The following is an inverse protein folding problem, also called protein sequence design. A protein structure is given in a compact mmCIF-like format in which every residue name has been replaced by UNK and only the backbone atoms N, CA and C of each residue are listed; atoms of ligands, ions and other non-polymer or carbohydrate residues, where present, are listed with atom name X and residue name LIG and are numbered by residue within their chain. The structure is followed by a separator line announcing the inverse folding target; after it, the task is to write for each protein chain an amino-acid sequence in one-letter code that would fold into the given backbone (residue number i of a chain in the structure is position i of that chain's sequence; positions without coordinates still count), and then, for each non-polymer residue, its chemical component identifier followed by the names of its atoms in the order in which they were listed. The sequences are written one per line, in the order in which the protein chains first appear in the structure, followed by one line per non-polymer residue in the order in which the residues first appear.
data_IF_267134066943
#
_entry.id   IF_267134066943
#
_cell.length_a   1.000
_cell.length_b   1.000
_cell.length_c   1.000
_cell.angle_alpha   90.00
_cell.angle_beta   90.00
_cell.angle_gamma   90.00
#
_symmetry.space_group_name_H-M   'P 1'
#
loop_
_entity.id
_entity.type
_entity.pdbx_description
1 polymer ?
#
# COMPACT_ATOMS: atom_id res chain seq x y z
N UNK A 1 -15.01 -36.15 7.51
CA UNK A 1 -14.20 -35.45 8.29
C UNK A 1 -13.95 -33.70 7.21
N UNK A 2 -14.53 -33.13 7.58
CA UNK A 2 -14.64 -31.95 7.21
C UNK A 2 -14.51 -30.51 7.76
N UNK A 3 -12.79 -30.33 7.27
CA UNK A 3 -12.49 -28.71 7.83
C UNK A 3 -11.40 -28.43 6.66
N UNK A 4 -12.12 -27.75 5.27
CA UNK A 4 -11.67 -26.91 4.50
C UNK A 4 -11.90 -25.66 5.64
N UNK A 5 -9.76 -25.75 5.80
CA UNK A 5 -9.46 -24.45 6.38
C UNK A 5 -9.48 -23.52 5.63
N UNK A 6 -10.05 -22.29 5.03
CA UNK A 6 -10.23 -21.05 4.10
C UNK A 6 -9.39 -20.77 4.54
N UNK A 7 -8.52 -20.58 3.29
CA UNK A 7 -7.15 -19.42 3.53
C UNK A 7 -8.08 -17.60 3.65
N UNK A 8 -8.56 -17.37 4.31
CA UNK A 8 -8.75 -15.93 4.31
C UNK A 8 -7.61 -15.09 4.76
N UNK A 9 -7.79 -14.01 4.15
CA UNK A 9 -6.99 -12.91 4.41
C UNK A 9 -6.40 -12.12 5.51
N UNK A 10 -6.99 -12.30 6.62
CA UNK A 10 -6.56 -11.89 7.89
C UNK A 10 -6.71 -12.83 9.12
N UNK A 11 -5.96 -12.46 10.04
CA UNK A 11 -6.31 -13.56 11.24
C UNK A 11 -7.69 -13.19 12.24
N UNK A 12 -8.38 -14.37 12.44
CA UNK A 12 -9.71 -14.26 13.23
C UNK A 12 -9.23 -12.77 14.53
N UNK A 13 -8.76 -12.79 14.76
CA UNK A 13 -8.30 -11.25 16.21
C UNK A 13 -8.56 -10.50 15.49
N UNK A 14 -8.29 -10.16 14.13
CA UNK A 14 -7.86 -8.77 13.47
C UNK A 14 -9.44 -8.62 13.12
N UNK A 15 -10.75 -9.36 12.86
CA UNK A 15 -11.77 -9.28 12.61
C UNK A 15 -12.56 -8.88 13.43
N UNK A 16 -13.51 -7.99 13.36
CA UNK A 16 -14.55 -7.27 14.52
C UNK A 16 -16.15 -6.98 13.51
N UNK A 17 -16.89 -7.47 13.84
CA UNK A 17 -18.22 -7.39 14.13
C UNK A 17 -18.76 -5.77 12.99
N UNK A 18 -20.29 -5.71 12.39
CA UNK A 18 -20.22 -4.52 11.99
C UNK A 18 -20.51 -3.82 13.58
N UNK A 19 -21.69 -3.99 14.71
CA UNK A 19 -21.75 -3.31 16.03
C UNK A 19 -20.42 -2.86 16.55
N UNK A 20 -19.32 -3.66 16.49
CA UNK A 20 -18.01 -3.37 17.10
C UNK A 20 -17.63 -1.93 16.52
N UNK A 21 -17.62 -2.37 15.17
CA UNK A 21 -16.61 -1.59 14.24
C UNK A 21 -17.59 -0.11 14.38
N UNK A 22 -19.24 -0.38 14.50
CA UNK A 22 -19.76 1.09 14.53
C UNK A 22 -19.65 1.86 16.21
N UNK A 23 -18.98 0.64 17.23
CA UNK A 23 -18.93 1.41 18.53
C UNK A 23 -17.49 2.05 18.45
N UNK A 24 -16.48 1.57 17.69
CA UNK A 24 -15.06 1.99 17.62
C UNK A 24 -15.19 3.21 16.92
N UNK A 25 -15.68 3.46 15.87
CA UNK A 25 -16.22 5.02 15.03
C UNK A 25 -17.18 5.78 15.51
N UNK A 26 -17.91 5.45 16.48
CA UNK A 26 -18.72 6.36 17.13
C UNK A 26 -19.81 7.02 16.34
N UNK A 27 -20.44 5.85 15.32
CA UNK A 27 -21.37 6.06 14.11
C UNK A 27 -22.51 5.23 14.86
N UNK A 28 -23.69 5.06 13.84
CA UNK A 28 -24.52 4.20 13.76
C UNK A 28 -24.75 2.78 12.96
N UNK A 29 -24.84 1.49 13.58
CA UNK A 29 -24.54 0.40 12.60
C UNK A 29 -25.49 0.30 11.23
N UNK A 30 -25.97 1.16 10.84
CA UNK A 30 -26.75 1.69 10.05
C UNK A 30 -25.72 2.22 9.07
N UNK A 31 -24.87 3.17 9.59
CA UNK A 31 -24.15 4.71 8.85
C UNK A 31 -22.88 3.05 8.53
N UNK A 32 -22.42 2.27 9.50
CA UNK A 32 -21.53 1.17 8.47
C UNK A 32 -22.14 0.27 7.54
N UNK A 33 -23.99 -0.79 7.93
CA UNK A 33 -24.53 -0.63 6.38
C UNK A 33 -24.42 -0.34 5.20
N UNK A 34 -24.67 1.02 5.53
CA UNK A 34 -24.79 1.74 4.22
C UNK A 34 -23.03 1.95 3.58
N UNK A 35 -22.39 2.79 4.58
CA UNK A 35 -21.30 2.41 3.33
C UNK A 35 -20.47 1.16 2.96
N UNK A 36 -20.95 -0.23 3.41
CA UNK A 36 -20.88 -1.59 2.91
C UNK A 36 -21.39 -0.95 1.13
N UNK A 37 -22.90 -0.97 1.43
CA UNK A 37 -23.33 -1.16 0.39
C UNK A 37 -22.95 -0.15 -0.79
N UNK A 38 -22.48 1.29 -0.28
CA UNK A 38 -22.08 1.90 -0.98
C UNK A 38 -20.37 1.58 -1.65
N UNK A 39 -19.60 0.57 -1.15
CA UNK A 39 -18.24 -0.01 -1.42
C UNK A 39 -17.23 1.25 -0.59
N UNK A 40 -17.95 1.38 0.26
CA UNK A 40 -16.53 2.31 0.95
C UNK A 40 -15.61 1.94 1.98
N UNK A 41 -16.25 0.69 2.84
CA UNK A 41 -15.36 -0.44 3.41
C UNK A 41 -16.05 -1.53 2.88
N UNK A 42 -14.45 -2.27 2.78
CA UNK A 42 -14.61 -3.90 2.45
C UNK A 42 -14.87 -4.44 3.70
N UNK A 43 -15.44 -5.79 3.42
CA UNK A 43 -16.03 -7.33 4.22
C UNK A 43 -14.50 -8.31 3.90
N UNK A 44 -14.35 -9.15 5.35
CA UNK A 44 -13.51 -10.47 5.00
C UNK A 44 -14.32 -11.57 5.66
N UNK A 45 -13.83 -12.41 5.31
CA UNK A 45 -13.98 -13.68 5.66
C UNK A 45 -13.81 -14.07 6.98
N UNK A 46 -14.31 -14.42 8.02
CA UNK A 46 -13.71 -15.16 9.13
C UNK A 46 -13.40 -16.91 8.61
N UNK A 47 -12.74 -17.36 9.48
CA UNK A 47 -12.09 -19.19 9.51
C UNK A 47 -13.49 -19.97 9.36
N UNK A 48 -14.90 -19.23 9.97
CA UNK A 48 -15.90 -19.97 9.93
C UNK A 48 -16.96 -19.48 9.00
N UNK A 49 -16.47 -18.63 7.46
CA UNK A 49 -17.49 -18.19 6.22
C UNK A 49 -18.17 -17.30 6.86
N UNK A 50 -17.96 -16.53 7.66
CA UNK A 50 -18.87 -15.48 7.94
C UNK A 50 -18.30 -13.86 7.51
N UNK A 51 -18.92 -12.76 7.35
CA UNK A 51 -18.66 -11.65 7.26
C UNK A 51 -18.39 -11.00 8.30
N UNK A 52 -17.07 -10.56 8.10
CA UNK A 52 -16.45 -9.78 9.33
C UNK A 52 -15.47 -8.17 8.84
N UNK A 53 -15.61 -7.42 10.02
CA UNK A 53 -14.55 -6.08 8.99
C UNK A 53 -13.10 -6.07 9.78
N UNK A 54 -12.16 -5.66 8.98
CA UNK A 54 -10.86 -5.45 10.34
C UNK A 54 -10.89 -4.46 10.78
N UNK A 55 -10.07 -4.70 11.92
CA UNK A 55 -9.81 -3.74 12.54
C UNK A 55 -9.85 -2.18 12.74
N UNK A 56 -8.51 -2.35 11.71
CA UNK A 56 -7.47 -1.00 11.53
C UNK A 56 -8.26 -0.70 9.53
N UNK A 57 -8.09 -1.85 9.15
CA UNK A 57 -8.20 -1.23 7.59
C UNK A 57 -9.72 -0.73 7.31
N UNK A 58 -10.34 -1.39 7.86
CA UNK A 58 -11.90 -0.84 7.97
C UNK A 58 -11.99 0.70 8.72
N UNK A 59 -11.76 0.46 9.34
CA UNK A 59 -11.78 2.49 9.89
C UNK A 59 -11.12 3.08 9.16
N UNK A 60 -9.93 2.78 8.52
CA UNK A 60 -8.99 4.31 7.49
C UNK A 60 -10.11 4.13 6.67
N UNK A 61 -10.77 2.95 5.65
CA UNK A 61 -11.16 2.70 4.63
C UNK A 61 -12.64 4.23 4.83
N UNK A 62 -13.29 3.78 5.82
CA UNK A 62 -14.64 4.77 6.22
C UNK A 62 -13.96 5.88 6.68
N UNK A 63 -12.78 6.66 7.46
CA UNK A 63 -12.53 8.17 7.21
C UNK A 63 -12.00 8.87 5.85
N UNK A 64 -11.30 7.62 5.51
CA UNK A 64 -10.61 8.18 3.85
C UNK A 64 -12.00 8.03 2.72
N UNK A 65 -12.83 7.64 2.92
CA UNK A 65 -13.64 7.97 2.08
C UNK A 65 -15.16 8.12 2.50
N UNK A 66 -15.03 9.14 3.67
CA UNK A 66 -16.53 10.20 3.98
C UNK A 66 -16.79 10.86 3.30
N UNK A 67 -18.18 10.73 3.69
CA UNK A 67 -18.91 11.41 2.49
C UNK A 67 -18.77 13.18 2.54
N UNK A 68 -17.89 13.41 1.64
CA UNK A 68 -18.11 14.65 1.64
C UNK A 68 -19.05 15.99 1.03
N UNK A 69 -20.35 14.85 0.64
CA UNK A 69 -21.22 16.00 0.20
C UNK A 69 -22.13 16.73 1.08
N UNK A 70 -21.65 16.63 2.35
CA UNK A 70 -22.27 16.99 3.23
C UNK A 70 -21.52 18.32 3.77
N UNK A 71 -20.59 18.38 3.33
CA UNK A 71 -19.73 19.30 3.60
C UNK A 71 -19.40 20.90 2.53
N UNK A 72 -19.86 19.89 1.10
CA UNK A 72 -20.02 21.51 -0.20
C UNK A 72 -21.01 21.18 -0.22
N UNK A 73 -22.37 21.21 -0.09
CA UNK A 73 -23.48 21.26 -0.21
C UNK A 73 -24.32 22.14 0.46
N UNK A 74 -24.68 23.55 0.54
CA UNK A 74 -25.28 24.20 1.31
C UNK A 74 -26.49 23.77 1.53
N UNK A 75 -26.72 24.03 2.81
CA UNK A 75 -28.11 23.62 3.47
C UNK A 75 -28.99 24.24 2.55
N UNK A 76 -30.61 23.88 2.26
CA UNK A 76 -31.77 25.00 1.46
C UNK A 76 -32.17 26.20 2.36
N UNK A 77 -31.94 25.88 3.92
CA UNK A 77 -31.68 27.24 5.01
C UNK A 77 -30.69 27.81 4.30
N UNK A 78 -29.50 27.53 4.27
CA UNK A 78 -27.93 28.18 4.25
C UNK A 78 -28.22 29.12 2.92
N UNK A 79 -28.59 28.37 1.89
CA UNK A 79 -28.87 29.35 0.43
C UNK A 79 -30.31 30.15 0.73
N UNK A 80 -30.99 30.31 1.33
CA UNK A 80 -32.32 31.12 1.62
C UNK A 80 -31.38 32.16 2.36
N UNK A 81 -30.71 32.15 2.86
CA UNK A 81 -30.19 33.12 3.55
C UNK A 81 -28.81 33.92 2.72
N UNK A 82 -28.57 33.46 1.51
CA UNK A 82 -27.50 33.95 0.72
C UNK A 82 -26.26 33.64 0.99
N UNK A 83 -25.54 32.31 1.86
CA UNK A 83 -24.56 32.52 2.61
C UNK A 83 -23.89 31.59 1.64
N UNK A 84 -22.73 32.11 0.92
CA UNK A 84 -21.67 31.40 0.24
C UNK A 84 -20.93 30.28 0.81
N UNK A 85 -20.20 29.40 -0.14
CA UNK A 85 -19.53 27.72 0.76
C UNK A 85 -18.61 27.95 1.36
N UNK A 86 -18.00 29.28 1.60
CA UNK A 86 -16.92 30.15 2.78
C UNK A 86 -17.33 30.41 4.06
N UNK A 87 -18.85 30.89 3.58
CA UNK A 87 -19.67 31.26 4.68
C UNK A 87 -20.25 30.29 5.99
N UNK A 88 -20.68 29.24 4.76
CA UNK A 88 -21.14 28.11 5.68
C UNK A 88 -19.90 27.48 6.36
N UNK A 89 -19.12 27.08 5.88
CA UNK A 89 -17.87 26.80 6.59
C UNK A 89 -17.59 27.35 7.96
N UNK A 90 -17.68 28.82 7.96
CA UNK A 90 -17.07 29.34 9.47
C UNK A 90 -18.16 29.28 10.35
N UNK A 91 -19.49 28.89 10.12
CA UNK A 91 -20.63 28.65 10.83
C UNK A 91 -20.52 27.28 12.31
N UNK A 92 -20.15 26.15 11.11
CA UNK A 92 -20.44 24.77 11.32
C UNK A 92 -18.91 24.61 12.46
N UNK A 93 -17.97 25.45 12.36
CA UNK A 93 -16.79 25.13 13.62
C UNK A 93 -17.14 26.19 14.49
N UNK A 94 -18.08 26.58 15.24
CA UNK A 94 -18.47 27.59 16.34
C UNK A 94 -19.48 26.15 16.90
N UNK A 95 -18.74 25.50 17.68
CA UNK A 95 -19.05 24.57 18.88
C UNK A 95 -20.61 25.83 19.90
N UNK A 96 -21.59 25.39 19.67
CA UNK A 96 -22.68 25.81 19.91
C UNK A 96 -24.03 25.97 19.38
N UNK A 97 -24.13 25.67 18.32
CA UNK A 97 -25.33 25.62 17.44
C UNK A 97 -25.95 24.38 18.19
N UNK A 98 -26.59 23.87 19.12
CA UNK A 98 -27.77 22.71 19.21
C UNK A 98 -28.56 23.62 20.27
N UNK A 99 -29.13 24.28 19.45
CA UNK A 99 -30.89 25.16 20.14
C UNK A 99 -31.77 25.08 18.44
N UNK A 100 -33.18 24.75 18.49
CA UNK A 100 -33.58 24.74 17.64
C UNK A 100 -34.98 25.88 17.06
N UNK A 101 -34.39 26.86 18.26
CA UNK A 101 -35.93 28.16 18.29
C UNK A 101 -35.32 29.02 18.13
N UNK A 102 -34.66 29.64 17.19
CA UNK A 102 -33.58 30.69 16.34
C UNK A 102 -34.84 31.56 15.46
N UNK A 103 -35.80 31.84 15.41
CA UNK A 103 -36.59 32.45 14.35
C UNK A 103 -36.37 34.65 14.70
N UNK A 104 -35.22 34.35 15.15
CA UNK A 104 -34.46 36.15 15.14
C UNK A 104 -33.63 36.21 14.12
N UNK A 105 -33.84 37.15 13.66
CA UNK A 105 -32.53 37.50 12.73
C UNK A 105 -31.51 38.15 13.56
N UNK A 106 -29.91 37.93 13.23
CA UNK A 106 -28.72 38.43 14.04
C UNK A 106 -28.99 39.59 14.19
N UNK A 107 -29.01 40.21 15.45
CA UNK A 107 -28.56 41.82 15.51
C UNK A 107 -27.79 41.68 15.48
N UNK A 108 -26.77 42.39 14.89
CA UNK A 108 -25.84 42.78 15.11
C UNK A 108 -24.67 43.43 16.28
N UNK A 109 -24.49 42.27 17.27
CA UNK A 109 -23.50 43.21 18.33
C UNK A 109 -22.47 43.66 17.92
N UNK A 110 -22.26 44.87 17.66
CA UNK A 110 -21.29 46.09 17.95
C UNK A 110 -20.57 46.05 19.29
N UNK A 111 -20.33 44.88 19.78
CA UNK A 111 -19.26 44.72 20.70
C UNK A 111 -17.99 45.37 20.11
N UNK A 112 -17.18 46.86 20.78
CA UNK A 112 -15.94 47.39 20.38
C UNK A 112 -15.51 45.93 21.02
N UNK A 113 -14.73 45.06 20.64
CA UNK A 113 -13.37 44.22 20.61
C UNK A 113 -12.48 45.13 20.99
N UNK A 114 -12.57 45.85 22.33
CA UNK A 114 -11.34 45.98 22.82
C UNK A 114 -10.08 45.04 23.14
N UNK A 115 -9.20 45.41 22.79
CA UNK A 115 -7.96 44.48 23.08
C UNK A 115 -7.45 43.38 21.77
N UNK A 116 -7.98 43.85 20.39
CA UNK A 116 -7.20 42.93 19.23
C UNK A 116 -6.12 43.16 19.17
N UNK A 117 -5.03 42.15 19.84
CA UNK A 117 -3.53 41.90 20.08
C UNK A 117 -3.38 41.85 17.83
N UNK A 118 -2.45 43.18 17.37
CA UNK A 118 -2.41 43.50 16.49
C UNK A 118 -0.87 42.36 16.38
N UNK A 119 -0.19 41.76 17.30
CA UNK A 119 1.16 40.69 17.14
C UNK A 119 0.69 39.29 16.70
N UNK A 120 -0.41 39.01 17.21
CA UNK A 120 -1.04 37.76 17.27
C UNK A 120 -1.99 37.81 15.44
N UNK A 121 -2.58 38.90 14.77
CA UNK A 121 -2.75 38.81 13.91
C UNK A 121 -2.18 38.44 12.50
N UNK A 122 -0.85 39.04 12.77
CA UNK A 122 -0.01 39.43 11.85
C UNK A 122 0.68 38.08 11.74
N UNK A 123 0.96 37.00 13.13
CA UNK A 123 1.49 35.72 13.33
C UNK A 123 0.12 34.90 12.38
N UNK A 124 -0.52 34.78 12.57
CA UNK A 124 -1.73 34.11 12.19
C UNK A 124 -1.86 34.49 10.48
N UNK A 125 -1.47 35.89 10.09
CA UNK A 125 -1.46 36.53 8.59
C UNK A 125 -0.45 35.33 8.36
N UNK A 126 0.61 35.55 8.77
CA UNK A 126 2.01 34.85 8.07
C UNK A 126 2.22 33.36 8.06
N UNK A 127 1.48 32.49 9.37
CA UNK A 127 1.16 31.41 9.38
C UNK A 127 0.28 31.03 7.95
N UNK A 128 -1.30 31.70 7.71
CA UNK A 128 -1.98 31.41 6.55
C UNK A 128 -1.13 31.71 5.23
N UNK A 129 -0.09 32.43 5.18
CA UNK A 129 0.41 32.78 3.78
C UNK A 129 2.00 31.30 3.25
N UNK A 130 2.12 31.17 4.37
CA UNK A 130 2.74 29.62 4.74
C UNK A 130 2.54 28.72 4.15
N UNK A 131 1.15 28.15 4.93
CA UNK A 131 0.21 27.33 4.37
C UNK A 131 -0.66 26.98 3.44
N UNK A 132 -0.82 28.53 2.34
CA UNK A 132 -0.99 28.84 1.20
C UNK A 132 -0.19 28.40 0.39
N UNK A 133 1.39 28.78 0.15
CA UNK A 133 2.73 28.58 -0.22
C UNK A 133 2.57 26.83 -0.40
N UNK A 134 2.51 26.33 0.86
CA UNK A 134 2.71 24.65 0.85
C UNK A 134 1.59 24.43 0.17
N UNK A 135 0.36 24.68 0.11
CA UNK A 135 -0.65 24.15 -0.37
C UNK A 135 -0.41 24.52 -1.71
N UNK A 136 0.13 25.24 -2.51
CA UNK A 136 0.50 25.38 -3.70
C UNK A 136 1.68 24.58 -4.26
N UNK A 137 2.44 24.47 -3.55
CA UNK A 137 3.81 23.34 -3.68
C UNK A 137 3.38 21.86 -3.94
N UNK A 138 2.12 21.58 -3.14
CA UNK A 138 1.79 20.20 -3.50
C UNK A 138 1.06 20.18 -4.38
N UNK A 139 0.74 21.14 -5.20
CA UNK A 139 -0.89 21.41 -5.90
C UNK A 139 0.20 21.17 -7.28
N UNK A 140 1.02 21.96 -7.29
CA UNK A 140 2.27 21.65 -8.53
C UNK A 140 2.62 20.98 -8.78
N UNK A 141 2.98 19.97 -7.55
CA UNK A 141 3.25 18.82 -7.10
C UNK A 141 2.46 17.58 -8.00
N UNK A 142 1.34 17.72 -7.34
CA UNK A 142 0.30 16.67 -8.00
C UNK A 142 -0.11 16.99 -9.67
N UNK A 143 0.32 18.38 -10.30
CA UNK A 143 0.07 18.58 -11.68
C UNK A 143 0.98 17.96 -12.51
N UNK A 144 2.14 18.33 -12.06
CA UNK A 144 3.13 17.48 -12.71
C UNK A 144 3.27 15.85 -12.35
N UNK A 145 3.05 14.85 -11.10
CA UNK A 145 2.80 13.82 -11.27
C UNK A 145 1.80 13.49 -12.10
N UNK A 146 0.46 14.07 -12.54
CA UNK A 146 -0.53 13.91 -13.66
C UNK A 146 0.19 13.95 -14.85
N UNK A 147 0.83 15.26 -15.31
CA UNK A 147 1.62 15.14 -16.81
C UNK A 147 2.24 13.76 -16.94
N UNK A 148 3.11 14.03 -16.20
CA UNK A 148 3.96 12.34 -15.93
C UNK A 148 3.30 11.13 -16.18
N UNK A 149 2.12 11.24 -15.38
CA UNK A 149 1.09 9.91 -15.67
C UNK A 149 0.82 9.81 -17.54
N UNK A 150 0.27 10.84 -17.84
CA UNK A 150 -0.17 11.14 -19.27
C UNK A 150 0.75 10.99 -19.93
N UNK A 151 1.59 11.39 -19.94
CA UNK A 151 3.30 10.84 -21.05
C UNK A 151 3.40 9.49 -20.61
N UNK A 152 2.88 9.05 -19.48
CA UNK A 152 3.30 7.48 -20.00
C UNK A 152 4.76 7.63 -19.19
N UNK A 153 5.37 8.01 -18.31
CA UNK A 153 6.61 7.97 -17.87
C UNK A 153 6.31 7.56 -15.89
N UNK A 154 5.61 7.76 -15.72
CA UNK A 154 5.09 7.21 -14.45
C UNK A 154 4.43 5.87 -14.53
N UNK A 155 5.42 4.90 -13.81
CA UNK A 155 4.99 3.31 -13.89
C UNK A 155 4.61 3.11 -12.29
N UNK A 156 3.31 2.67 -12.05
CA UNK A 156 2.71 2.06 -10.96
C UNK A 156 3.85 1.04 -10.00
N UNK A 157 3.95 2.37 -8.66
CA UNK A 157 4.35 1.14 -7.97
C UNK A 157 4.89 -0.06 -7.89
N UNK A 158 3.48 -0.63 -7.38
CA UNK A 158 2.95 -2.36 -7.37
C UNK A 158 3.33 -2.95 -8.55
N UNK A 159 3.35 -2.58 -10.04
CA UNK A 159 3.46 -3.26 -10.99
C UNK A 159 4.85 -3.04 -10.90
N UNK A 160 5.57 -2.36 -10.95
CA UNK A 160 7.30 -2.27 -10.95
C UNK A 160 7.81 -2.87 -9.85
N UNK A 161 7.12 -3.17 -8.86
CA UNK A 161 7.51 -4.21 -7.87
C UNK A 161 7.26 -6.02 -8.42
N UNK A 162 6.37 -6.14 -8.71
CA UNK A 162 6.13 -7.43 -9.21
C UNK A 162 6.66 -7.64 -10.14
N UNK A 163 7.19 -6.54 -11.15
CA UNK A 163 8.05 -7.40 -12.21
C UNK A 163 9.69 -7.28 -11.83
N UNK A 164 10.24 -6.70 -11.02
CA UNK A 164 11.08 -7.13 -10.76
C UNK A 164 11.14 -8.25 -9.80
N UNK A 165 10.80 -8.32 -8.89
CA UNK A 165 10.14 -9.83 -7.93
C UNK A 165 10.37 -10.94 -9.13
N UNK A 166 9.36 -11.13 -10.21
CA UNK A 166 9.30 -11.63 -11.29
C UNK A 166 10.59 -11.86 -12.47
N UNK A 167 11.56 -11.08 -12.50
CA UNK A 167 12.95 -11.15 -13.21
C UNK A 167 13.87 -11.52 -12.24
N UNK A 168 13.85 -11.37 -10.97
CA UNK A 168 14.62 -11.83 -9.90
C UNK A 168 14.58 -14.07 -9.72
N UNK A 169 13.00 -13.80 -9.72
CA UNK A 169 12.68 -15.59 -9.43
C UNK A 169 12.98 -16.27 -10.95
N UNK A 170 12.93 -15.26 -12.47
CA UNK A 170 13.41 -16.19 -13.24
C UNK A 170 14.51 -16.12 -13.29
N UNK A 171 15.18 -15.26 -13.16
CA UNK A 171 17.51 -15.20 -13.43
C UNK A 171 17.28 -16.61 -11.96
N UNK A 172 16.59 -16.38 -10.83
CA UNK A 172 17.43 -17.61 -9.86
C UNK A 172 16.81 -18.92 -10.08
N UNK A 173 15.67 -19.07 -10.70
CA UNK A 173 14.76 -20.21 -11.62
C UNK A 173 16.29 -20.80 -12.63
N UNK A 174 16.42 -20.06 -13.69
CA UNK A 174 17.58 -20.23 -14.85
C UNK A 174 19.54 -20.24 -14.09
N UNK A 175 19.92 -19.72 -13.42
CA UNK A 175 20.63 -19.78 -12.57
C UNK A 175 20.59 -20.99 -12.23
N UNK A 176 19.73 -21.93 -11.45
CA UNK A 176 19.69 -22.96 -10.78
C UNK A 176 19.34 -23.96 -11.37
N UNK A 177 19.35 -23.72 -13.05
CA UNK A 177 18.95 -24.92 -14.06
C UNK A 177 20.38 -25.20 -14.36
N UNK A 178 21.49 -24.31 -14.22
CA UNK A 178 22.80 -24.15 -14.99
C UNK A 178 23.83 -25.85 -14.68
N UNK A 179 23.37 -26.10 -13.15
CA UNK A 179 24.39 -27.11 -12.92
C UNK A 179 23.60 -28.88 -12.94
N UNK A 180 21.82 -28.78 -13.49
CA UNK A 180 21.60 -29.95 -13.74
C UNK A 180 21.67 -29.89 -15.50
N UNK A 181 21.79 -29.12 -16.13
CA UNK A 181 22.81 -29.32 -17.30
C UNK A 181 24.27 -29.36 -18.12
N UNK A 182 24.89 -28.25 -16.86
CA UNK A 182 26.62 -28.98 -17.15
C UNK A 182 27.30 -29.56 -16.28
N UNK A 183 26.27 -30.64 -15.42
CA UNK A 183 27.64 -31.34 -14.64
C UNK A 183 27.73 -32.57 -15.29
N UNK A 184 25.98 -33.22 -16.16
CA UNK A 184 26.41 -34.34 -17.27
C UNK A 184 27.01 -33.83 -17.89
N UNK A 185 27.23 -32.79 -18.95
CA UNK A 185 28.32 -32.25 -19.82
C UNK A 185 29.96 -32.74 -19.43
N UNK A 186 30.08 -32.23 -18.32
CA UNK A 186 31.70 -32.21 -17.75
C UNK A 186 31.94 -33.92 -17.42
N UNK A 187 30.91 -34.63 -16.72
CA UNK A 187 30.82 -36.16 -16.82
C UNK A 187 31.12 -36.71 -17.65
N UNK A 188 30.48 -36.38 -18.92
CA UNK A 188 30.70 -37.10 -20.22
C UNK A 188 31.50 -36.91 -20.82
N UNK A 189 32.51 -35.43 -20.80
CA UNK A 189 33.95 -35.04 -21.20
C UNK A 189 34.82 -36.35 -20.37
N UNK A 190 34.99 -36.19 -19.09
CA UNK A 190 35.36 -37.07 -18.01
C UNK A 190 35.56 -38.74 -18.64
N UNK A 191 34.54 -38.83 -18.85
CA UNK A 191 34.43 -40.18 -19.64
C UNK A 191 35.21 -40.47 -21.06
N UNK A 192 34.71 -39.65 -22.07
CA UNK A 192 35.19 -39.66 -22.89
C UNK A 192 36.69 -39.70 -22.60
N UNK A 193 37.49 -38.85 -22.28
CA UNK A 193 38.76 -38.30 -21.51
C UNK A 193 39.55 -39.94 -21.11
N UNK A 194 39.18 -40.15 -20.10
CA UNK A 194 39.38 -41.89 -20.15
C UNK A 194 39.11 -43.00 -20.47
N UNK A 195 37.88 -42.75 -21.21
CA UNK A 195 37.87 -43.86 -22.10
C UNK A 195 39.37 -44.26 -23.23
N UNK A 196 39.54 -42.91 -24.03
CA UNK A 196 40.96 -42.15 -25.06
C UNK A 196 41.94 -42.32 -24.37
N UNK A 197 42.10 -42.94 -22.76
CA UNK A 197 43.08 -43.10 -22.16
C UNK A 197 43.79 -44.83 -22.13
N UNK A 198 42.81 -45.60 -22.48
CA UNK A 198 42.15 -46.72 -22.75
C UNK A 198 41.75 -47.70 -21.05
N UNK A 199 41.53 -46.83 -20.37
CA UNK A 199 41.71 -47.29 -19.00
C UNK A 199 40.11 -48.30 -19.43
N UNK A 200 40.16 -49.52 -18.41
CA UNK A 200 39.28 -50.50 -18.26
C UNK A 200 37.67 -49.79 -17.95
N UNK A 201 36.63 -50.19 -18.19
CA UNK A 201 35.78 -49.66 -18.46
C UNK A 201 35.01 -49.67 -16.88
N UNK A 202 35.10 -50.81 -16.42
CA UNK A 202 35.16 -51.23 -14.51
C UNK A 202 36.05 -50.21 -14.23
N UNK A 203 36.84 -49.70 -14.37
CA UNK A 203 36.91 -48.77 -13.56
C UNK A 203 36.65 -46.87 -13.81
N UNK A 204 36.30 -47.41 -14.88
CA UNK A 204 35.74 -46.00 -15.53
C UNK A 204 34.47 -45.88 -14.55
N UNK A 205 33.34 -46.70 -14.72
CA UNK A 205 32.48 -47.02 -14.26
C UNK A 205 32.18 -46.37 -12.74
N UNK A 206 33.55 -47.16 -11.90
CA UNK A 206 33.84 -46.89 -10.47
C UNK A 206 34.25 -45.31 -9.97
N UNK A 207 35.04 -44.75 -10.72
CA UNK A 207 35.45 -43.57 -10.69
C UNK A 207 34.28 -42.43 -10.50
N UNK A 208 33.55 -42.66 -11.61
CA UNK A 208 32.75 -42.25 -12.60
C UNK A 208 31.25 -41.99 -11.79
N UNK A 209 30.49 -43.03 -10.55
CA UNK A 209 30.09 -43.28 -9.38
C UNK A 209 29.67 -42.25 -8.80
N UNK A 210 28.46 -41.47 -8.73
CA UNK A 210 28.12 -40.31 -8.49
C UNK A 210 29.29 -39.02 -8.44
N UNK A 211 30.01 -39.19 -9.57
CA UNK A 211 30.72 -37.31 -10.18
C UNK A 211 29.69 -36.64 -10.67
N UNK A 212 28.56 -36.83 -11.72
CA UNK A 212 27.52 -35.91 -11.70
C UNK A 212 27.10 -35.48 -11.14
N UNK A 213 26.57 -36.32 -9.23
CA UNK A 213 26.02 -35.73 -8.45
C UNK A 213 27.42 -34.47 -7.46
N UNK A 214 28.43 -34.97 -7.38
CA UNK A 214 29.24 -34.29 -6.88
C UNK A 214 30.02 -32.76 -7.45
N UNK A 215 29.63 -33.11 -8.72
CA UNK A 215 30.19 -32.13 -9.83
C UNK A 215 28.76 -31.19 -9.31
N UNK A 216 27.72 -31.59 -9.60
CA UNK A 216 26.41 -30.41 -9.56
C UNK A 216 26.26 -29.67 -8.26
N UNK A 217 26.53 -30.64 -7.13
CA UNK A 217 26.71 -29.55 -5.86
C UNK A 217 27.71 -29.15 -5.96
N UNK A 218 28.88 -28.95 -6.20
CA UNK A 218 29.86 -27.77 -6.46
C UNK A 218 29.58 -26.36 -6.80
N UNK A 219 28.95 -27.28 -8.08
CA UNK A 219 28.25 -25.58 -8.60
C UNK A 219 27.05 -25.21 -8.46
N UNK A 220 26.54 -26.05 -7.90
CA UNK A 220 25.04 -25.45 -7.21
C UNK A 220 25.54 -24.58 -5.86
N UNK A 221 26.39 -24.88 -5.24
CA UNK A 221 27.02 -23.82 -4.07
C UNK A 221 27.29 -22.83 -4.72
N UNK A 222 28.45 -23.18 -5.57
CA UNK A 222 28.95 -21.72 -6.29
C UNK A 222 27.91 -20.62 -6.72
N UNK A 223 27.09 -21.18 -7.78
CA UNK A 223 25.92 -20.04 -7.73
C UNK A 223 24.95 -19.58 -6.77
N UNK A 224 24.90 -20.37 -5.58
CA UNK A 224 24.13 -19.76 -4.17
C UNK A 224 24.98 -18.70 -3.85
N UNK A 225 26.23 -18.94 -3.26
CA UNK A 225 27.21 -17.79 -3.11
C UNK A 225 27.39 -16.63 -3.77
N UNK A 226 27.35 -16.25 -5.02
CA UNK A 226 27.49 -15.93 -6.13
C UNK A 226 26.13 -15.20 -6.50
N UNK A 227 25.18 -15.73 -6.14
CA UNK A 227 23.82 -15.01 -6.06
C UNK A 227 23.78 -13.80 -5.42
N UNK A 228 23.89 -14.51 -4.00
CA UNK A 228 24.35 -13.91 -2.58
C UNK A 228 25.16 -12.49 -2.51
N UNK A 229 26.06 -12.77 -3.20
CA UNK A 229 27.03 -11.27 -3.56
C UNK A 229 26.58 -10.43 -4.25
N UNK A 230 25.39 -10.68 -5.23
CA UNK A 230 25.17 -9.84 -6.14
C UNK A 230 24.13 -8.88 -5.06
N UNK A 231 23.05 -10.20 -4.53
CA UNK A 231 22.00 -9.45 -3.68
C UNK A 231 22.40 -8.87 -2.46
N UNK A 232 23.63 -8.17 -2.07
CA UNK A 232 24.68 -8.00 -0.74
C UNK A 232 25.14 -6.59 -1.73
N UNK A 233 25.23 -6.18 -2.72
CA UNK A 233 25.79 -5.14 -3.50
C UNK A 233 25.22 -3.87 -3.62
N UNK A 234 25.51 -2.81 -3.04
CA UNK A 234 24.64 -1.75 -3.61
C UNK A 234 24.57 -1.18 -4.95
N UNK A 235 23.65 -0.25 -5.46
CA UNK A 235 23.35 0.10 -6.97
C UNK A 235 24.86 0.70 -7.66
N UNK A 236 25.53 1.22 -6.68
CA UNK A 236 26.57 2.25 -7.40
C UNK A 236 27.80 1.21 -7.41
N UNK A 237 28.20 0.36 -6.75
CA UNK A 237 29.11 -1.03 -6.88
C UNK A 237 28.18 -1.93 -8.38
N UNK A 238 27.22 -2.10 -8.73
CA UNK A 238 26.73 -2.51 -9.81
C UNK A 238 26.64 -1.81 -11.26
N UNK A 239 26.81 -0.76 -11.38
CA UNK A 239 26.74 0.35 -12.68
C UNK A 239 28.27 0.74 -13.13
N UNK A 240 29.17 0.48 -12.04
CA UNK A 240 30.20 1.00 -12.09
C UNK A 240 31.11 0.30 -12.69
#
# INVERSE_FOLDING_TARGET
MFHRRTNHSYKDNELITGDALAVSLGVSAAAISKAKRFGRIDTFENSRGKEYYHSVISVQQFLANKDRSHVTTTTRAQKAVGMDNLAAMGVAHIAGAENPDFTGAPQANRALVEGIDYGKILEEKQELEVSKSEKEYHLSRLARMKADEMEGRLVDKQKCFQKAYQLGAAIQDKVMTIYSRIAPEIAGEFREAMTKADLPTDKITLIMDGMEHAVGERIRKACIITLRELSEKKEDDILA
#
